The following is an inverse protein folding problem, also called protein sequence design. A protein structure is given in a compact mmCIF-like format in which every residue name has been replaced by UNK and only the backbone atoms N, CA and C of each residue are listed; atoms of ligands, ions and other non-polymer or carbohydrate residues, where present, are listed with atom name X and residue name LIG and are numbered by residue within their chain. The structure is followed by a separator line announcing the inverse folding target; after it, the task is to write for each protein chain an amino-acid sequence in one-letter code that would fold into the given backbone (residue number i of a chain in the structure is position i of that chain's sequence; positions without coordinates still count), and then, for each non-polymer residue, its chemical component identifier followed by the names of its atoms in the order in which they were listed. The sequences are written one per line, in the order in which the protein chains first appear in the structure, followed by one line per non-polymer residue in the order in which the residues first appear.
data_IF_973038473541
#
_entry.id   IF_973038473541
#
_cell.length_a   1.000
_cell.length_b   1.000
_cell.length_c   1.000
_cell.angle_alpha   90.00
_cell.angle_beta   90.00
_cell.angle_gamma   90.00
#
_symmetry.space_group_name_H-M   'P 1'
#
loop_
_entity.id
_entity.type
_entity.pdbx_description
1 polymer ?
#
# COMPACT_ATOMS: atom_id res chain seq x y z
N UNK A 1 -5.29 -16.70 25.68
CA UNK A 1 -4.40 -14.96 25.09
C UNK A 1 -3.13 -15.86 24.77
N UNK A 2 -2.33 -15.69 23.84
CA UNK A 2 -0.64 -15.51 24.20
C UNK A 2 -0.22 -14.38 24.93
N UNK A 3 0.61 -14.82 25.46
CA UNK A 3 1.33 -13.69 25.90
C UNK A 3 3.02 -13.84 25.23
N UNK A 4 2.84 -12.41 25.13
CA UNK A 4 4.48 -12.00 24.07
C UNK A 4 5.15 -11.05 25.01
N UNK A 5 6.65 -11.56 25.13
CA UNK A 5 7.49 -10.22 25.75
C UNK A 5 8.48 -9.56 24.12
N UNK A 6 8.34 -8.33 24.51
CA UNK A 6 8.78 -7.84 23.58
C UNK A 6 10.10 -6.81 24.00
N UNK A 7 11.42 -7.24 23.74
CA UNK A 7 12.55 -6.14 23.80
C UNK A 7 12.48 -4.70 22.60
N UNK A 8 12.59 -3.70 23.19
CA UNK A 8 13.18 -2.74 21.69
C UNK A 8 13.60 -1.28 22.14
N UNK A 9 14.48 -0.86 21.76
CA UNK A 9 14.73 0.43 22.32
C UNK A 9 14.09 1.30 23.04
N UNK A 10 15.07 2.30 24.00
CA UNK A 10 13.93 2.97 24.84
C UNK A 10 13.16 4.26 23.50
N UNK A 11 13.87 4.51 22.88
CA UNK A 11 13.27 5.61 22.12
C UNK A 11 12.19 4.93 21.08
N UNK A 12 11.39 3.76 21.42
CA UNK A 12 10.50 3.27 21.04
C UNK A 12 9.72 2.88 21.76
N UNK A 13 10.43 2.71 23.28
CA UNK A 13 9.17 2.33 24.08
C UNK A 13 8.92 3.74 24.55
N UNK A 14 9.27 4.56 24.43
CA UNK A 14 8.88 6.27 24.86
C UNK A 14 7.77 6.55 23.85
N UNK A 15 7.80 6.27 22.88
CA UNK A 15 7.37 6.69 21.55
C UNK A 15 5.72 6.02 22.18
N UNK A 16 5.56 4.42 22.19
CA UNK A 16 5.15 3.67 22.57
C UNK A 16 3.63 4.34 23.86
N UNK A 17 4.36 4.59 24.81
CA UNK A 17 3.96 5.13 26.35
C UNK A 17 3.02 6.52 26.00
N UNK A 18 3.52 7.61 24.91
CA UNK A 18 3.16 8.75 24.33
C UNK A 18 2.03 8.21 23.58
N UNK A 19 1.47 7.32 23.30
CA UNK A 19 0.33 7.05 22.46
C UNK A 19 -0.81 6.19 23.64
N UNK A 20 -0.33 5.92 24.59
CA UNK A 20 -0.78 5.62 25.82
C UNK A 20 -1.59 6.54 26.39
N UNK A 21 -0.57 7.72 26.85
CA UNK A 21 -0.32 8.95 27.81
C UNK A 21 -1.56 10.04 27.16
N UNK A 22 -1.47 9.54 25.43
CA UNK A 22 -2.36 10.84 25.07
C UNK A 22 -3.90 10.05 24.93
N UNK A 23 -4.36 9.12 25.80
CA UNK A 23 -5.71 8.65 26.10
C UNK A 23 -6.24 7.78 24.60
N UNK A 24 -5.23 7.46 23.34
CA UNK A 24 -5.74 6.79 22.48
C UNK A 24 -5.73 5.51 22.71
N UNK A 25 -5.22 4.71 23.92
CA UNK A 25 -5.21 3.41 24.11
C UNK A 25 -5.04 3.57 25.46
N UNK A 26 -5.68 2.27 26.31
CA UNK A 26 -5.33 2.10 27.51
C UNK A 26 -4.39 1.35 28.40
N UNK A 27 -3.82 0.82 27.30
CA UNK A 27 -2.21 0.33 27.88
C UNK A 27 -1.60 -0.07 26.39
N UNK A 28 -0.22 -0.65 26.45
CA UNK A 28 0.66 -1.05 25.66
C UNK A 28 0.49 -2.16 24.78
N UNK A 29 -0.28 -3.07 25.30
CA UNK A 29 -1.03 -4.51 24.83
C UNK A 29 -2.08 -3.86 23.63
N UNK A 30 -2.76 -3.23 24.25
CA UNK A 30 -3.51 -2.40 23.22
C UNK A 30 -3.35 -1.74 21.87
N UNK A 31 -1.89 -1.13 21.93
CA UNK A 31 -1.04 -0.62 21.21
C UNK A 31 -0.59 -1.74 19.97
N UNK A 32 -0.33 -2.26 20.68
CA UNK A 32 0.68 -3.71 19.51
C UNK A 32 -0.75 -4.14 18.99
N UNK A 33 -2.00 -4.47 19.97
CA UNK A 33 -3.34 -5.41 18.96
C UNK A 33 -3.69 -4.58 18.28
N UNK A 34 -3.85 -3.13 18.23
CA UNK A 34 -4.18 -2.38 17.26
C UNK A 34 -2.82 -2.49 15.81
N UNK A 35 -1.56 -2.11 16.45
CA UNK A 35 -0.55 -1.90 15.41
C UNK A 35 -0.75 -2.88 14.21
N UNK A 36 -1.57 -4.50 14.85
CA UNK A 36 -1.11 -5.60 14.48
C UNK A 36 -2.32 -6.06 13.72
N UNK A 37 -3.31 -5.54 13.93
CA UNK A 37 -4.45 -5.44 12.81
C UNK A 37 -4.42 -4.27 11.77
N UNK A 38 -4.18 -2.93 12.09
CA UNK A 38 -3.84 -2.41 10.97
C UNK A 38 -2.92 -2.75 10.09
N UNK A 39 -1.39 -3.69 10.62
CA UNK A 39 -0.50 -4.01 9.26
C UNK A 39 -1.50 -5.30 8.70
N UNK A 40 -2.21 -6.19 9.53
CA UNK A 40 -3.09 -7.26 8.32
C UNK A 40 -4.14 -6.60 7.34
N UNK A 41 -4.71 -5.34 7.85
CA UNK A 41 -5.76 -4.73 7.11
C UNK A 41 -4.81 -4.04 6.08
N UNK A 42 -4.07 -3.78 6.10
CA UNK A 42 -3.26 -2.72 4.88
C UNK A 42 -2.29 -4.00 4.08
N UNK A 43 -2.07 -5.21 4.15
CA UNK A 43 -1.15 -5.87 3.75
C UNK A 43 -2.56 -6.79 2.69
N UNK A 44 -3.72 -7.11 3.36
CA UNK A 44 -5.16 -7.63 2.67
C UNK A 44 -5.39 -6.82 1.47
N UNK A 45 -5.96 -5.37 2.36
CA UNK A 45 -6.38 -4.39 0.71
C UNK A 45 -5.12 -3.97 -0.24
N UNK A 46 -3.46 -4.40 -0.30
CA UNK A 46 -3.20 -4.59 -0.86
C UNK A 46 -2.73 -5.70 -2.06
N UNK A 47 -3.54 -6.67 -1.24
CA UNK A 47 -3.74 -7.95 -1.67
C UNK A 47 -4.57 -8.17 -2.80
N UNK A 48 -6.33 -7.48 -2.11
CA UNK A 48 -7.25 -7.40 -3.10
C UNK A 48 -7.24 -6.66 -4.15
N UNK A 49 -6.22 -5.51 -3.57
CA UNK A 49 -6.13 -4.36 -5.18
C UNK A 49 -5.03 -4.90 -6.47
N UNK A 50 -4.21 -6.10 -6.07
CA UNK A 50 -3.29 -6.58 -6.80
C UNK A 50 -4.59 -7.47 -7.27
N UNK A 51 -5.62 -8.54 -6.79
CA UNK A 51 -5.95 -9.39 -7.13
C UNK A 51 -7.16 -9.06 -8.11
N UNK A 52 -8.02 -7.72 -7.66
CA UNK A 52 -8.83 -6.99 -8.33
C UNK A 52 -7.71 -6.25 -9.92
N UNK A 53 -6.71 -5.65 -9.76
CA UNK A 53 -6.07 -5.84 -11.13
C UNK A 53 -6.21 -7.20 -12.20
N UNK A 54 -5.44 -8.05 -11.61
CA UNK A 54 -5.39 -9.18 -12.08
C UNK A 54 -6.39 -10.13 -12.81
N UNK A 55 -7.99 -10.06 -11.80
CA UNK A 55 -9.55 -10.17 -12.58
C UNK A 55 -10.08 -9.58 -13.76
N UNK A 56 -9.45 -8.58 -13.51
CA UNK A 56 -9.86 -7.27 -14.51
C UNK A 56 -8.75 -7.45 -16.18
N UNK A 57 -7.69 -7.74 -16.00
CA UNK A 57 -6.96 -8.18 -16.95
C UNK A 57 -6.87 -9.57 -17.59
N UNK A 58 -7.29 -9.70 -17.08
CA UNK A 58 -8.21 -11.72 -17.32
C UNK A 58 -9.15 -11.47 -17.81
N UNK A 59 -9.93 -11.26 -17.59
CA UNK A 59 -11.00 -10.59 -18.42
C UNK A 59 -11.63 -9.61 -19.68
N UNK A 60 -10.19 -8.67 -19.73
CA UNK A 60 -10.10 -8.23 -20.50
C UNK A 60 -9.12 -9.20 -21.55
N UNK A 61 -9.22 -10.48 -21.53
CA UNK A 61 -8.18 -11.05 -22.81
C UNK A 61 -6.89 -10.38 -23.05
N UNK A 62 -6.29 -11.82 -24.18
CA UNK A 62 -5.03 -11.18 -24.71
C UNK A 62 -5.05 -9.81 -25.88
N UNK A 63 -4.41 -9.32 -25.51
CA UNK A 63 -3.99 -7.90 -26.45
C UNK A 63 -3.19 -8.56 -27.81
N UNK A 64 -3.75 -7.79 -28.64
CA UNK A 64 -3.26 -8.28 -30.30
C UNK A 64 -2.10 -6.80 -30.39
N UNK A 65 -1.85 -6.08 -29.45
CA UNK A 65 -1.15 -4.66 -29.71
C UNK A 65 0.11 -5.52 -29.67
N UNK A 66 1.03 -4.72 -30.59
CA UNK A 66 2.30 -5.04 -30.60
C UNK A 66 3.38 -3.45 -29.51
N UNK A 67 4.48 -4.28 -28.83
CA UNK A 67 4.73 -3.28 -27.96
C UNK A 67 5.13 -2.08 -28.65
N UNK A 68 5.19 -1.38 -30.09
CA UNK A 68 5.29 -0.31 -30.76
C UNK A 68 3.82 0.42 -30.78
N UNK A 69 2.81 -0.45 -30.80
CA UNK A 69 1.83 0.32 -30.76
C UNK A 69 1.14 0.70 -29.56
N UNK A 70 1.48 0.36 -28.45
CA UNK A 70 1.34 0.49 -27.00
C UNK A 70 2.33 1.49 -27.03
N UNK A 71 3.09 1.63 -27.13
CA UNK A 71 4.39 2.80 -27.30
C UNK A 71 3.97 4.38 -27.71
N UNK A 72 3.53 4.18 -28.95
CA UNK A 72 3.06 5.08 -29.82
C UNK A 72 1.84 5.49 -29.05
N UNK A 73 0.64 4.71 -28.27
CA UNK A 73 -0.79 5.21 -27.54
C UNK A 73 -0.10 5.92 -26.84
N UNK A 74 1.03 5.69 -26.03
CA UNK A 74 1.31 5.98 -24.58
C UNK A 74 1.74 7.36 -24.87
N UNK A 75 2.94 7.35 -25.83
CA UNK A 75 2.79 8.87 -26.10
C UNK A 75 1.95 9.68 -26.68
N UNK A 76 1.16 9.45 -27.07
CA UNK A 76 0.22 10.41 -27.59
C UNK A 76 -0.84 10.73 -26.52
N UNK A 77 -1.19 9.72 -25.56
CA UNK A 77 -1.70 10.12 -24.41
C UNK A 77 -1.01 11.25 -23.22
N UNK A 78 0.29 10.83 -23.15
CA UNK A 78 1.63 12.02 -22.40
C UNK A 78 1.42 12.65 -23.23
N UNK A 79 0.92 13.32 -24.43
CA UNK A 79 1.23 14.36 -24.59
C UNK A 79 -0.28 15.79 -24.92
N UNK A 80 -0.89 14.59 -24.64
CA UNK A 80 -2.34 15.19 -24.58
C UNK A 80 -2.65 15.31 -22.90
N UNK A 81 -2.15 15.15 -22.23
CA UNK A 81 -2.04 15.37 -20.89
C UNK A 81 -0.81 16.29 -20.59
N UNK A 82 0.01 17.22 -21.22
CA UNK A 82 0.81 17.77 -20.91
C UNK A 82 2.29 17.65 -20.62
N UNK A 83 2.45 16.14 -20.62
CA UNK A 83 3.71 15.22 -19.78
C UNK A 83 4.81 15.10 -21.05
N UNK A 84 4.76 15.58 -22.29
CA UNK A 84 5.84 15.35 -23.32
C UNK A 84 5.41 16.35 -23.57
N UNK A 85 6.23 17.66 -23.89
CA UNK A 85 6.65 19.06 -24.55
C UNK A 85 6.94 18.34 -26.17
N UNK A 86 6.67 18.28 -26.55
CA UNK A 86 7.38 18.56 -28.12
C UNK A 86 8.81 18.97 -28.71
N UNK A 87 9.50 17.80 -28.29
CA UNK A 87 10.80 18.00 -28.94
C UNK A 87 10.80 18.11 -30.52
N UNK A 88 11.16 18.87 -31.39
CA UNK A 88 11.35 18.81 -33.13
C UNK A 88 11.55 17.88 -33.30
#
# INVERSE_FOLDING_TARGET
MSRLTISMPDQMNDWVEAQVSAGRYGNVSEYFRDLVRRDQERREAAFDDLRNMLERAEAGGVSTRGLSDIMAAAREEARQKGLLRGED
#
